data_IF_611315436137
#
_entry.id   IF_611315436137
#
_cell.length_a   1.000
_cell.length_b   1.000
_cell.length_c   1.000
_cell.angle_alpha   90.00
_cell.angle_beta   90.00
_cell.angle_gamma   90.00
#
_symmetry.space_group_name_H-M   'P 1'
#
loop_
_entity.id
_entity.type
_entity.pdbx_description
1 polymer ?
#
# COMPACT_ATOMS: atom_id res chain seq x y z
N UNK A 1 -0.27 -13.72 5.53
CA UNK A 1 -0.78 -13.70 7.26
C UNK A 1 0.38 -13.49 7.58
N UNK A 2 0.97 -13.08 8.32
CA UNK A 2 2.12 -13.17 9.45
C UNK A 2 1.28 -12.83 11.10
N UNK A 3 1.73 -13.30 12.27
CA UNK A 3 1.46 -13.29 13.48
C UNK A 3 1.60 -12.12 14.07
N UNK A 4 1.21 -11.55 14.30
CA UNK A 4 1.21 -9.84 15.07
C UNK A 4 1.68 -10.19 16.72
N UNK A 5 2.86 -9.45 17.20
CA UNK A 5 2.99 -9.44 18.55
C UNK A 5 2.82 -7.95 19.43
N UNK A 6 2.51 -7.92 20.86
CA UNK A 6 2.42 -6.68 21.37
C UNK A 6 3.36 -5.32 21.12
N UNK A 7 4.93 -6.04 20.51
CA UNK A 7 5.68 -4.99 20.05
C UNK A 7 4.92 -3.96 18.60
N UNK A 8 4.24 -4.27 17.75
CA UNK A 8 3.65 -3.89 16.43
C UNK A 8 3.35 -2.38 16.99
N UNK A 9 3.37 -1.35 16.38
CA UNK A 9 3.02 0.38 16.44
C UNK A 9 2.82 0.71 15.30
N UNK A 10 1.26 0.74 15.04
CA UNK A 10 0.79 1.10 13.70
C UNK A 10 0.74 3.10 13.95
N UNK A 11 1.40 3.40 12.92
CA UNK A 11 1.54 4.85 12.75
C UNK A 11 1.14 5.05 11.34
N UNK A 12 -0.20 6.30 11.58
CA UNK A 12 -1.18 7.00 10.32
C UNK A 12 0.17 7.78 9.66
N UNK A 13 -0.08 7.75 7.86
CA UNK A 13 0.90 8.56 7.27
C UNK A 13 0.21 9.55 6.35
N UNK A 14 -0.05 10.74 7.33
CA UNK A 14 -0.93 12.43 7.07
C UNK A 14 -0.69 12.59 5.67
N UNK A 15 0.45 12.14 5.06
CA UNK A 15 1.04 12.97 3.74
C UNK A 15 0.95 11.97 2.34
N UNK A 16 0.09 10.80 2.97
CA UNK A 16 -0.22 10.09 1.77
C UNK A 16 -1.85 10.90 1.03
N UNK A 17 -1.93 10.64 -0.02
CA UNK A 17 -3.22 10.79 -0.94
C UNK A 17 -4.18 9.89 -0.52
N UNK A 18 -5.56 10.78 0.38
CA UNK A 18 -6.46 9.74 0.80
C UNK A 18 -7.02 9.20 -0.43
N UNK A 19 -7.30 7.92 -0.37
CA UNK A 19 -7.91 7.13 -1.42
C UNK A 19 -9.46 7.42 -1.10
N UNK A 20 -10.03 7.11 -2.69
CA UNK A 20 -11.17 7.37 -2.95
C UNK A 20 -12.21 6.31 -1.84
N UNK A 21 -13.27 7.08 -1.48
CA UNK A 21 -13.86 5.95 -0.32
C UNK A 21 -15.33 5.32 -0.81
N UNK A 22 -15.24 5.11 -2.11
CA UNK A 22 -15.79 4.51 -2.41
C UNK A 22 -15.72 3.49 -3.67
N UNK A 23 -14.95 3.79 -4.85
CA UNK A 23 -14.13 2.94 -5.82
C UNK A 23 -12.70 2.89 -6.42
N UNK A 24 -11.65 3.20 -5.09
CA UNK A 24 -10.34 3.24 -4.87
C UNK A 24 -9.54 2.93 -6.13
N UNK A 25 -10.04 1.97 -6.57
CA UNK A 25 -9.33 0.45 -7.74
C UNK A 25 -7.83 -0.12 -7.46
N UNK A 26 -7.47 0.32 -6.43
CA UNK A 26 -5.86 -0.46 -5.93
C UNK A 26 -5.56 -1.44 -6.96
N UNK A 27 -4.41 -0.76 -7.51
CA UNK A 27 -3.71 -1.60 -8.78
C UNK A 27 -2.27 -2.00 -8.51
N UNK A 28 -1.54 -2.94 -8.58
CA UNK A 28 -0.21 -3.25 -8.40
C UNK A 28 0.75 -3.19 -9.13
N UNK A 29 1.84 -3.18 -9.64
CA UNK A 29 2.42 -3.46 -11.00
C UNK A 29 4.09 -3.62 -9.91
N UNK A 30 4.27 -4.98 -10.43
CA UNK A 30 5.25 -5.37 -9.38
C UNK A 30 6.60 -6.69 -9.91
N UNK A 31 7.55 -6.62 -10.11
CA UNK A 31 8.56 -7.34 -9.87
C UNK A 31 9.24 -7.87 -8.84
N UNK A 32 10.38 -8.36 -8.95
CA UNK A 32 11.56 -9.17 -7.74
C UNK A 32 12.34 -7.76 -7.30
N UNK A 33 12.35 -6.47 -8.00
CA UNK A 33 12.76 -5.38 -7.50
C UNK A 33 12.30 -4.25 -7.57
N UNK A 34 10.76 -3.76 -7.95
CA UNK A 34 10.21 -2.64 -8.53
C UNK A 34 8.92 -3.08 -7.73
N UNK A 35 7.92 -2.18 -6.88
CA UNK A 35 6.73 -2.28 -7.08
C UNK A 35 6.27 -1.09 -6.63
N UNK A 36 5.25 -0.72 -7.66
CA UNK A 36 3.88 0.49 -7.59
C UNK A 36 2.80 0.01 -7.40
N UNK A 37 2.40 0.87 -6.46
CA UNK A 37 1.18 0.50 -5.90
C UNK A 37 0.24 1.83 -6.27
N UNK A 38 -1.00 2.10 -7.27
CA UNK A 38 -1.71 3.03 -7.78
C UNK A 38 -2.91 2.91 -7.71
N UNK A 39 -3.77 3.73 -7.26
CA UNK A 39 -5.02 4.15 -6.92
C UNK A 39 -5.93 5.75 -7.23
N UNK A 40 -7.22 5.64 -7.56
CA UNK A 40 -8.12 6.73 -7.24
C UNK A 40 -8.13 7.32 -6.25
N UNK A 41 -7.60 8.45 -5.88
CA UNK A 41 -7.25 10.02 -4.55
C UNK A 41 -8.64 10.08 -4.98
N UNK A 42 -9.57 10.11 -3.32
CA UNK A 42 -11.04 10.86 -3.54
C UNK A 42 -11.00 12.23 -4.01
N UNK A 43 -11.94 12.66 -4.79
CA UNK A 43 -12.50 13.99 -5.08
C UNK A 43 -13.63 14.52 -4.75
N UNK A 44 -14.26 14.18 -3.65
CA UNK A 44 -15.87 14.13 -3.59
C UNK A 44 -16.19 15.81 -4.07
N UNK A 45 -17.35 15.22 -4.77
CA UNK A 45 -18.14 16.60 -5.28
C UNK A 45 -18.76 17.28 -4.08
N UNK A 46 -18.67 18.66 -4.68
CA UNK A 46 -18.91 18.84 -3.15
C UNK A 46 -20.80 19.41 -3.12
N UNK A 47 -21.05 19.86 -4.31
CA UNK A 47 -22.72 19.84 -4.31
C UNK A 47 -23.24 18.62 -4.69
N UNK A 48 -22.53 17.01 -3.91
CA UNK A 48 -23.31 15.86 -3.85
C UNK A 48 -24.25 16.07 -3.12
N UNK A 49 -25.71 15.35 -3.55
CA UNK A 49 -27.00 15.78 -3.00
C UNK A 49 -27.32 14.24 -2.47
N UNK A 50 -27.05 13.64 -2.86
CA UNK A 50 -27.13 11.91 -2.31
C UNK A 50 -28.09 11.26 -3.45
N UNK A 51 -28.60 11.61 -4.54
CA UNK A 51 -29.48 11.13 -5.50
C UNK A 51 -28.63 10.83 -6.83
N UNK A 52 -27.38 10.78 -6.87
CA UNK A 52 -26.89 10.21 -8.11
C UNK A 52 -25.56 9.96 -7.40
N UNK A 53 -25.28 8.97 -8.74
CA UNK A 53 -23.97 7.88 -8.33
C UNK A 53 -22.99 7.84 -9.61
N UNK A 54 -21.97 8.62 -9.14
CA UNK A 54 -20.82 8.31 -10.71
C UNK A 54 -20.49 6.97 -10.80
N UNK A 55 -20.66 6.03 -11.66
CA UNK A 55 -19.91 5.18 -11.80
C UNK A 55 -18.94 5.27 -12.25
N UNK A 56 -17.65 4.48 -11.73
CA UNK A 56 -16.12 4.76 -11.89
C UNK A 56 -15.21 3.05 -11.94
N UNK A 57 -14.40 3.46 -13.51
CA UNK A 57 -14.17 2.06 -13.71
C UNK A 57 -12.25 2.66 -13.83
N UNK A 58 -11.72 1.16 -14.42
CA UNK A 58 -10.31 1.83 -14.52
C UNK A 58 -9.78 2.77 -15.81
N UNK A 59 -10.91 3.27 -16.61
CA UNK A 59 -10.93 4.00 -17.44
C UNK A 59 -11.46 5.65 -17.37
N UNK A 60 -12.09 5.28 -16.35
CA UNK A 60 -12.67 6.47 -15.74
C UNK A 60 -11.70 7.81 -15.31
N UNK A 61 -11.57 8.79 -15.96
CA UNK A 61 -10.52 9.59 -16.04
C UNK A 61 -10.58 10.30 -14.45
N UNK A 62 -9.36 10.55 -13.64
CA UNK A 62 -9.47 11.36 -12.59
C UNK A 62 -8.36 11.73 -12.02
N UNK A 63 -7.85 11.37 -10.32
CA UNK A 63 -6.52 12.11 -10.18
C UNK A 63 -6.22 10.17 -9.57
N UNK A 64 -4.90 10.20 -10.39
CA UNK A 64 -4.15 8.95 -9.65
C UNK A 64 -3.11 9.19 -8.89
N UNK A 65 -2.76 8.48 -7.73
CA UNK A 65 -2.07 8.07 -6.78
C UNK A 65 -1.16 7.25 -7.20
N UNK A 66 0.32 7.23 -7.72
CA UNK A 66 1.24 6.08 -8.16
C UNK A 66 2.32 6.39 -6.75
N UNK A 67 2.51 5.20 -6.06
CA UNK A 67 3.32 5.23 -4.83
C UNK A 67 4.37 4.21 -5.30
N UNK A 68 5.80 4.71 -5.24
CA UNK A 68 6.97 3.47 -5.41
C UNK A 68 7.26 3.42 -4.50
N UNK A 69 7.66 1.87 -4.36
CA UNK A 69 8.52 1.80 -2.99
C UNK A 69 9.83 1.47 -3.73
N UNK A 70 10.72 1.48 -2.23
CA UNK A 70 12.03 1.78 -2.48
C UNK A 70 12.28 0.28 -2.73
N UNK A 71 12.92 -0.40 -2.96
CA UNK A 71 13.98 -1.94 -2.78
C UNK A 71 12.18 -2.61 -1.68
N UNK A 72 11.18 -2.76 -2.59
CA UNK A 72 10.66 -3.84 -2.25
C UNK A 72 10.97 -5.17 -1.47
N UNK A 73 10.53 -6.23 -0.71
CA UNK A 73 11.25 -7.00 -0.29
C UNK A 73 9.97 -8.05 0.05
N UNK A 74 8.83 -7.63 0.40
CA UNK A 74 7.55 -8.53 0.49
C UNK A 74 6.40 -7.94 0.17
N UNK A 75 4.69 -7.87 -0.29
CA UNK A 75 4.22 -7.58 -0.42
C UNK A 75 2.66 -8.41 -0.49
N UNK A 76 1.79 -8.25 -0.03
CA UNK A 76 0.37 -8.67 -0.08
C UNK A 76 -0.75 -7.93 -0.10
N UNK A 77 -1.88 -8.42 -0.96
CA UNK A 77 -3.39 -7.73 -1.34
C UNK A 77 -4.56 -8.55 -1.10
N UNK A 78 -5.49 -8.13 -0.40
CA UNK A 78 -6.73 -8.90 0.08
C UNK A 78 -7.29 -8.71 1.12
N UNK A 79 -8.20 -9.38 1.53
CA UNK A 79 -8.59 -9.46 2.66
C UNK A 79 -7.77 -8.81 3.88
N UNK A 80 -8.52 -8.15 4.86
CA UNK A 80 -9.77 -7.57 4.92
C UNK A 80 -10.25 -6.40 4.09
N UNK A 81 -11.64 -6.12 4.18
CA UNK A 81 -12.06 -4.52 3.08
C UNK A 81 -12.29 -4.40 4.19
N UNK A 82 -13.21 -2.94 4.15
CA UNK A 82 -13.27 -2.06 4.94
C UNK A 82 -14.33 -2.39 6.28
N UNK A 83 -15.62 -2.94 5.66
CA UNK A 83 -16.18 -3.68 6.36
C UNK A 83 -15.84 -4.43 7.81
N UNK A 84 -15.17 -5.25 6.96
CA UNK A 84 -14.22 -6.33 8.10
C UNK A 84 -12.84 -5.98 8.54
N UNK A 85 -12.39 -4.33 8.53
CA UNK A 85 -11.30 -4.15 9.05
C UNK A 85 -11.19 -4.88 10.21
N UNK A 86 -11.95 -4.50 11.40
CA UNK A 86 -12.16 -4.75 13.20
C UNK A 86 -11.56 -6.35 13.26
N UNK A 87 -11.32 -7.12 11.96
CA UNK A 87 -11.08 -9.05 11.72
C UNK A 87 -9.06 -8.47 11.65
N UNK A 88 -8.59 -7.46 11.31
CA UNK A 88 -7.43 -7.36 11.23
C UNK A 88 -6.64 -7.32 12.38
N UNK A 89 -5.52 -8.44 12.09
CA UNK A 89 -4.74 -8.41 13.21
C UNK A 89 -4.04 -7.09 14.11
N UNK A 90 -4.15 -6.10 13.70
CA UNK A 90 -3.54 -4.72 13.83
C UNK A 90 -5.05 -3.79 13.79
N UNK A 91 -6.10 -3.97 13.93
CA UNK A 91 -7.24 -3.02 14.44
C UNK A 91 -7.80 -2.61 15.75
N UNK A 92 -6.84 -2.99 16.48
CA UNK A 92 -6.95 -2.79 17.94
C UNK A 92 -5.69 -1.78 18.16
N UNK A 93 -4.88 -1.86 17.31
CA UNK A 93 -3.37 -1.00 17.22
C UNK A 93 -3.58 0.49 16.73
N UNK A 94 -5.62 0.95 16.43
CA UNK A 94 -5.52 2.35 15.25
C UNK A 94 -4.93 2.20 13.60
N UNK A 95 -5.34 0.82 13.25
CA UNK A 95 -4.82 0.18 11.88
C UNK A 95 -6.48 0.55 11.43
N UNK A 96 -6.97 1.66 10.63
CA UNK A 96 -8.32 1.86 10.34
C UNK A 96 -8.89 2.04 8.68
N UNK A 97 -10.07 2.19 8.26
CA UNK A 97 -9.94 2.10 6.94
C UNK A 97 -9.93 3.56 6.27
N UNK A 98 -9.89 3.38 5.19
CA UNK A 98 -9.61 4.25 3.95
C UNK A 98 -8.41 5.26 4.33
N UNK A 99 -7.25 4.90 4.92
CA UNK A 99 -5.82 5.17 5.27
C UNK A 99 -4.73 4.55 5.03
N UNK A 100 -3.20 4.97 5.43
CA UNK A 100 -2.24 4.54 5.14
C UNK A 100 -1.56 4.58 6.49
N UNK A 101 -0.47 3.83 6.70
CA UNK A 101 0.25 3.85 7.96
C UNK A 101 1.79 2.70 7.42
N UNK A 102 2.24 3.18 8.77
CA UNK A 102 3.22 2.49 8.72
C UNK A 102 3.66 1.75 10.46
N UNK A 103 3.80 0.36 9.96
CA UNK A 103 3.81 -0.69 11.15
C UNK A 103 5.40 -0.69 11.82
N UNK A 104 5.63 0.38 12.93
CA UNK A 104 6.97 0.46 13.14
C UNK A 104 6.72 -1.16 14.15
N UNK A 105 8.30 -1.04 14.49
CA UNK A 105 8.46 -2.31 15.29
C UNK A 105 7.72 -3.73 14.63
N UNK A 106 7.53 -4.12 13.24
CA UNK A 106 6.99 -4.84 12.42
C UNK A 106 6.98 -6.28 12.91
N UNK A 107 6.17 -6.99 13.29
CA UNK A 107 6.25 -8.33 13.14
C UNK A 107 6.26 -9.25 12.20
N UNK A 108 5.70 -8.80 10.78
CA UNK A 108 6.06 -9.39 9.74
C UNK A 108 7.74 -9.41 9.53
N UNK A 109 8.18 -8.11 9.79
CA UNK A 109 9.74 -8.17 9.17
C UNK A 109 10.43 -8.86 10.04
N UNK A 110 10.16 -8.96 11.35
CA UNK A 110 10.94 -10.15 12.24
C UNK A 110 10.71 -11.53 11.90
N UNK A 111 9.55 -11.77 10.92
CA UNK A 111 8.99 -13.51 10.46
C UNK A 111 10.21 -13.36 9.32
N UNK A 112 9.89 -12.34 8.60
CA UNK A 112 10.55 -12.75 7.24
C UNK A 112 12.27 -12.76 7.36
N UNK A 113 12.80 -12.33 8.52
CA UNK A 113 14.21 -12.60 8.65
C UNK A 113 14.37 -13.69 9.57
N UNK A 114 13.47 -14.39 10.12
CA UNK A 114 13.68 -15.63 10.70
C UNK A 114 13.50 -16.47 9.41
N UNK A 115 12.39 -16.37 8.85
CA UNK A 115 12.47 -17.21 7.62
C UNK A 115 14.04 -17.09 6.64
N UNK A 116 14.81 -15.86 6.58
CA UNK A 116 16.05 -16.04 5.56
C UNK A 116 17.12 -16.51 6.75
N UNK A 117 17.14 -16.39 8.22
CA UNK A 117 18.16 -17.21 9.15
C UNK A 117 18.82 -18.52 9.07
N UNK A 118 17.75 -19.44 8.02
CA UNK A 118 18.48 -20.39 7.58
C UNK A 118 19.92 -20.35 6.72
N UNK A 119 19.95 -18.99 5.88
CA UNK A 119 21.40 -18.58 5.37
C UNK A 119 22.61 -18.96 6.09
N UNK A 120 23.45 -19.59 5.68
CA UNK A 120 24.78 -19.41 6.31
C UNK A 120 25.59 -18.23 7.00
N UNK A 121 25.02 -17.28 5.71
CA UNK A 121 26.20 -15.94 6.03
C UNK A 121 24.98 -14.87 6.47
N UNK A 122 23.65 -15.37 6.88
CA UNK A 122 22.86 -14.95 7.77
C UNK A 122 23.62 -13.80 8.91
N UNK A 123 22.90 -12.36 8.55
CA UNK A 123 23.32 -11.59 9.59
C UNK A 123 21.75 -10.71 9.78
N UNK A 124 21.36 -10.80 11.04
CA UNK A 124 20.18 -10.10 11.64
C UNK A 124 19.84 -8.62 11.74
N UNK A 125 21.12 -7.68 12.30
CA UNK A 125 21.04 -6.72 11.91
C UNK A 125 21.17 -5.76 10.87
N UNK A 126 22.11 -6.68 9.95
CA UNK A 126 21.83 -6.23 8.03
C UNK A 126 20.93 -6.42 8.11
N UNK A 127 19.84 -7.59 7.92
CA UNK A 127 18.63 -7.72 7.60
C UNK A 127 17.43 -6.75 7.54
N UNK A 128 17.80 -6.63 8.98
CA UNK A 128 16.43 -5.61 9.86
C UNK A 128 16.62 -4.38 9.18
N UNK A 129 17.70 -3.89 8.73
CA UNK A 129 18.70 -2.55 8.69
C UNK A 129 17.23 -1.93 7.03
N UNK A 130 16.59 -0.75 7.21
CA UNK A 130 16.25 0.08 6.68
C UNK A 130 15.05 -0.28 5.81
N UNK A 131 14.47 -1.78 6.76
CA UNK A 131 12.87 -2.15 6.50
C UNK A 131 12.11 -1.25 7.25
N UNK A 132 11.01 -1.05 6.64
CA UNK A 132 10.02 -0.52 7.14
C UNK A 132 8.39 -1.35 6.23
N UNK A 133 7.39 -1.34 7.73
CA UNK A 133 6.67 -2.20 6.82
C UNK A 133 5.19 -0.73 6.42
N UNK A 134 4.74 -0.91 5.60
CA UNK A 134 3.70 0.00 4.99
C UNK A 134 2.02 -0.77 4.91
N UNK A 135 1.04 -0.47 5.35
CA UNK A 135 -0.21 -0.59 4.78
C UNK A 135 -1.07 0.09 4.52
N UNK A 136 -1.52 -0.17 3.78
CA UNK A 136 -2.85 1.15 2.55
C UNK A 136 -4.22 -0.07 2.87
N UNK A 137 -5.24 0.56 3.25
CA UNK A 137 -7.03 0.02 3.69
C UNK A 137 -7.87 0.54 3.14
N UNK A 138 -7.65 -0.32 1.92
CA UNK A 138 -9.25 0.49 0.70
C UNK A 138 -10.17 -0.18 0.86
N UNK A 139 -11.39 0.20 0.04
CA UNK A 139 -13.15 -0.09 0.39
C UNK A 139 -12.92 -1.87 0.04
N UNK A 140 -12.25 -2.27 -0.81
CA UNK A 140 -12.67 -3.64 -1.24
C UNK A 140 -11.39 -4.35 -0.29
N UNK A 141 -10.34 -4.06 0.11
CA UNK A 141 -8.86 -4.71 -0.09
C UNK A 141 -8.07 -3.89 0.94
N UNK A 142 -7.02 -4.43 2.01
CA UNK A 142 -6.15 -4.14 2.47
C UNK A 142 -4.89 -4.39 1.73
N UNK A 143 -3.44 -3.72 1.24
CA UNK A 143 -2.43 -3.79 0.80
C UNK A 143 -1.22 -3.95 1.87
N UNK A 144 -0.40 -4.35 1.64
CA UNK A 144 0.57 -4.81 2.53
C UNK A 144 2.10 -4.89 2.13
N UNK A 145 3.05 -4.23 2.33
CA UNK A 145 4.54 -4.19 2.21
C UNK A 145 5.56 -4.14 2.60
N UNK A 146 6.81 -4.53 2.91
CA UNK A 146 7.92 -4.03 3.17
C UNK A 146 8.72 -3.98 1.72
N UNK A 147 9.47 -2.25 2.50
CA UNK A 147 10.30 -1.44 1.42
C UNK A 147 11.17 -0.88 2.38
N UNK A 148 12.04 -0.04 1.70
CA UNK A 148 12.92 0.73 2.49
C UNK A 148 12.51 2.14 2.64
N UNK A 149 11.33 2.83 1.52
CA UNK A 149 10.56 3.58 1.55
C UNK A 149 9.67 3.82 0.67
N UNK A 150 8.76 5.17 0.05
CA UNK A 150 8.22 4.84 -0.57
C UNK A 150 8.23 7.07 -0.93
N UNK A 151 8.38 7.09 -2.48
CA UNK A 151 7.55 8.00 -3.44
C UNK A 151 6.37 8.31 -3.48
N UNK A 152 5.33 9.34 -3.71
CA UNK A 152 4.32 9.50 -4.25
C UNK A 152 4.19 10.87 -5.18
N UNK A 153 3.65 10.39 -6.34
CA UNK A 153 3.28 11.16 -7.62
C UNK A 153 2.03 11.08 -7.98
N UNK A 154 1.21 12.36 -8.29
CA UNK A 154 0.04 12.71 -8.07
C UNK A 154 0.18 12.65 -10.00
N UNK A 155 -1.19 12.11 -10.51
CA UNK A 155 -1.68 12.55 -11.87
C UNK A 155 -3.23 12.87 -12.29
N UNK A 156 -3.31 13.28 -13.16
CA UNK A 156 -4.53 13.85 -13.61
C UNK A 156 -4.75 12.52 -14.83
N UNK A 157 -5.47 11.39 -14.70
CA UNK A 157 -5.23 10.19 -15.55
C UNK A 157 -6.42 9.82 -15.46
N UNK A 158 -6.66 8.39 -16.07
CA UNK A 158 -7.17 6.52 -15.66
C UNK A 158 -6.22 5.92 -14.83
N UNK A 159 -6.79 4.59 -14.56
CA UNK A 159 -5.65 3.64 -13.88
C UNK A 159 -5.20 2.72 -14.94
N UNK A 160 -5.91 2.61 -15.93
CA UNK A 160 -5.57 1.99 -17.01
C UNK A 160 -4.70 2.95 -17.93
N UNK A 161 -4.46 4.40 -18.07
CA UNK A 161 -3.71 5.30 -18.63
C UNK A 161 -2.33 5.04 -17.81
N UNK A 162 -2.75 5.26 -16.55
CA UNK A 162 -1.59 5.77 -15.17
C UNK A 162 -0.62 4.47 -15.84
N UNK A 163 -1.00 3.08 -16.11
CA UNK A 163 0.52 2.31 -16.27
C UNK A 163 1.09 2.33 -17.55
N UNK A 164 1.02 3.18 -18.53
CA UNK A 164 1.98 3.52 -19.43
C UNK A 164 2.83 4.41 -19.07
N UNK A 165 2.31 4.92 -17.42
CA UNK A 165 3.55 6.26 -16.58
C UNK A 165 4.57 4.78 -15.75
N UNK A 166 3.96 4.29 -15.38
CA UNK A 166 4.55 3.03 -14.36
C UNK A 166 5.15 1.94 -15.34
N UNK A 167 5.36 1.95 -16.65
CA UNK A 167 5.97 1.19 -17.37
C UNK A 167 7.15 1.64 -17.71
N UNK A 168 7.15 3.36 -18.35
CA UNK A 168 8.27 3.74 -18.17
C UNK A 168 8.94 4.47 -17.43
N UNK A 169 8.37 4.39 -15.59
CA UNK A 169 9.38 4.25 -14.44
C UNK A 169 10.31 3.26 -14.56
N UNK A 170 9.28 2.17 -15.01
CA UNK A 170 10.28 0.52 -14.76
C UNK A 170 11.07 0.46 -16.27
N UNK A 171 11.55 1.43 -17.02
CA UNK A 171 12.26 1.31 -18.04
C UNK A 171 13.44 1.98 -17.72
N UNK A 172 12.95 3.17 -16.96
CA UNK A 172 14.26 4.00 -17.00
C UNK A 172 14.60 3.71 -15.59
N UNK A 173 14.36 2.78 -14.67
CA UNK A 173 14.55 2.37 -13.55
C UNK A 173 15.53 0.63 -13.89
N UNK A 174 16.57 0.95 -14.92
CA UNK A 174 16.97 -0.81 -15.23
C UNK A 174 17.36 -1.92 -14.25
N UNK A 175 17.53 -1.29 -12.22
CA UNK A 175 18.09 -2.16 -11.46
C UNK A 175 19.79 -2.47 -11.86
#
# INVERSE_FOLDING_TARGET
MYTVDDRDVVVPLEDVPQSDVGAPLPTIVADDYRLVLEYLVSEPDPNWDGTYVNVVGTDTDGTVALIRFHRPYAHMMGAPNEEAIGGHPLADRGLEAFAAFEIKQSSWIRQLETMNSVHPYHNRERFLQSKRHFAFVFHDSTFECVAHGFDVTILKSSILDSLDTVIKMFRADPK
#
